data_IF_825709077811
#
_entry.id   IF_825709077811
#
_cell.length_a   1.000
_cell.length_b   1.000
_cell.length_c   1.000
_cell.angle_alpha   90.00
_cell.angle_beta   90.00
_cell.angle_gamma   90.00
#
_symmetry.space_group_name_H-M   'P 1'
#
loop_
_entity.id
_entity.type
_entity.pdbx_description
1 polymer ?
#
# COMPACT_ATOMS: atom_id res chain seq x y z
N UNK A 1 5.22 2.61 -4.21
CA UNK A 1 5.66 1.88 -5.09
C UNK A 1 6.43 2.33 -6.57
N UNK A 2 5.30 2.91 -6.62
CA UNK A 2 6.22 3.41 -8.17
C UNK A 2 7.79 4.10 -8.84
N UNK A 3 8.28 4.82 -7.04
CA UNK A 3 9.83 5.13 -7.13
C UNK A 3 10.30 4.19 -6.93
N UNK A 4 10.53 3.30 -6.11
CA UNK A 4 11.66 2.00 -6.07
C UNK A 4 11.57 1.04 -7.53
N UNK A 5 9.66 0.72 -8.05
CA UNK A 5 10.13 0.52 -9.69
C UNK A 5 10.90 1.10 -10.54
N UNK A 6 11.07 2.31 -10.70
CA UNK A 6 11.51 2.91 -11.22
C UNK A 6 13.02 3.08 -11.06
N UNK A 7 13.81 2.92 -9.91
CA UNK A 7 15.20 2.53 -9.29
C UNK A 7 15.63 1.17 -9.63
N UNK A 8 14.96 0.23 -9.78
CA UNK A 8 14.75 -1.43 -10.04
C UNK A 8 14.96 -1.70 -11.51
N UNK A 9 14.31 -0.60 -12.26
CA UNK A 9 14.08 -0.49 -13.99
C UNK A 9 16.02 -0.17 -14.11
N UNK A 10 16.13 1.39 -13.61
CA UNK A 10 17.52 1.91 -13.30
C UNK A 10 18.10 1.06 -13.42
N UNK A 11 18.73 -0.11 -12.55
CA UNK A 11 19.37 -1.38 -12.17
C UNK A 11 19.56 -1.79 -12.39
N UNK A 12 18.92 -2.70 -13.77
CA UNK A 12 18.13 -3.91 -14.45
C UNK A 12 17.54 -4.90 -13.41
N UNK A 13 17.39 -4.77 -12.37
CA UNK A 13 16.93 -5.78 -11.03
C UNK A 13 15.02 -6.04 -11.39
N UNK A 14 14.94 -7.54 -11.59
CA UNK A 14 13.28 -7.96 -11.96
C UNK A 14 12.38 -7.20 -10.56
N UNK A 15 12.71 -7.03 -9.57
CA UNK A 15 11.61 -6.62 -8.81
C UNK A 15 10.99 -5.16 -9.09
N UNK A 16 11.43 -4.35 -10.37
CA UNK A 16 10.15 -3.53 -10.61
C UNK A 16 9.19 -3.74 -11.29
N UNK A 17 8.81 -5.40 -11.27
CA UNK A 17 7.98 -6.28 -11.92
C UNK A 17 6.71 -6.40 -10.35
N UNK A 18 7.47 -6.47 -9.51
CA UNK A 18 6.43 -6.85 -8.24
C UNK A 18 6.27 -5.39 -8.21
N UNK A 19 7.13 -4.35 -7.85
CA UNK A 19 6.03 -3.31 -7.74
C UNK A 19 5.12 -2.71 -8.43
N UNK A 20 5.47 -3.26 -9.61
CA UNK A 20 4.15 -2.71 -10.43
C UNK A 20 2.95 -3.11 -10.27
N UNK A 21 3.54 -3.76 -10.58
CA UNK A 21 2.17 -5.34 -10.05
C UNK A 21 1.55 -5.01 -8.59
N UNK A 22 2.36 -5.19 -7.34
CA UNK A 22 1.61 -4.10 -6.60
C UNK A 22 1.00 -2.89 -6.73
N UNK A 23 1.58 -1.75 -6.85
CA UNK A 23 0.55 -0.79 -7.36
C UNK A 23 -0.18 -0.68 -7.92
N UNK A 24 -0.85 -1.25 -9.16
CA UNK A 24 -1.21 -1.67 -9.84
C UNK A 24 -2.60 -2.15 -9.08
N UNK A 25 -2.16 -3.23 -8.07
CA UNK A 25 -2.98 -3.69 -7.08
C UNK A 25 -4.01 -2.62 -6.21
N UNK A 26 -2.86 -2.26 -5.47
CA UNK A 26 -3.46 -0.91 -4.47
C UNK A 26 -4.18 0.14 -5.08
N UNK A 27 -3.78 0.49 -6.15
CA UNK A 27 -4.75 1.37 -6.94
C UNK A 27 -5.64 0.85 -7.61
N UNK A 28 -5.75 -0.13 -8.12
CA UNK A 28 -7.12 -0.79 -8.10
C UNK A 28 -8.63 -0.80 -7.03
N UNK A 29 -7.42 -1.45 -5.80
CA UNK A 29 -8.24 -1.69 -4.50
C UNK A 29 -8.60 -0.71 -4.04
N UNK A 30 -8.08 1.02 -3.78
CA UNK A 30 -8.46 2.49 -3.55
C UNK A 30 -9.02 3.10 -4.32
N UNK A 31 -8.89 2.97 -5.57
CA UNK A 31 -9.75 3.43 -6.23
C UNK A 31 -11.29 2.88 -6.60
N UNK A 32 -11.26 1.98 -6.20
CA UNK A 32 -12.64 1.33 -6.25
C UNK A 32 -13.45 1.53 -4.99
N UNK A 33 -13.14 1.66 -4.07
CA UNK A 33 -13.00 2.24 -2.34
C UNK A 33 -13.83 3.84 -2.38
N UNK A 34 -12.43 4.52 -3.25
CA UNK A 34 -12.66 6.27 -3.25
C UNK A 34 -13.83 6.26 -4.06
N UNK A 35 -14.23 5.46 -5.73
CA UNK A 35 -15.65 5.63 -6.25
C UNK A 35 -16.51 5.05 -5.99
N UNK A 36 -16.93 4.07 -5.00
CA UNK A 36 -17.89 3.74 -4.40
C UNK A 36 -18.63 4.26 -3.25
N UNK A 37 -17.46 5.31 -2.56
CA UNK A 37 -17.77 6.09 -1.86
C UNK A 37 -17.31 7.49 -1.78
N UNK A 38 -17.49 7.94 -3.00
CA UNK A 38 -17.49 8.96 -4.14
C UNK A 38 -18.91 10.15 -3.74
N UNK A 39 -19.41 10.65 -2.29
CA UNK A 39 -19.90 12.01 -2.15
C UNK A 39 -19.83 12.84 -1.20
N UNK A 40 -20.89 13.37 -0.92
CA UNK A 40 -20.39 14.91 -0.09
C UNK A 40 -19.30 14.69 0.87
N UNK A 41 -18.95 15.56 1.45
CA UNK A 41 -17.77 15.46 2.50
C UNK A 41 -18.73 16.00 3.60
N UNK A 42 -18.97 15.27 4.71
CA UNK A 42 -19.47 15.90 5.53
C UNK A 42 -17.67 15.98 6.63
N UNK A 43 -18.01 16.61 7.38
CA UNK A 43 -17.17 16.98 8.46
C UNK A 43 -16.95 15.91 9.42
N UNK A 44 -15.79 15.82 9.20
CA UNK A 44 -15.05 14.34 10.36
C UNK A 44 -15.59 14.97 11.71
N UNK A 45 -16.13 14.17 12.64
CA UNK A 45 -16.33 14.28 14.14
C UNK A 45 -14.93 13.75 14.89
N UNK A 46 -15.07 14.31 16.18
CA UNK A 46 -13.19 14.15 16.52
C UNK A 46 -13.15 12.68 17.06
N UNK A 47 -14.31 11.61 16.91
CA UNK A 47 -14.40 10.23 16.83
C UNK A 47 -13.64 9.65 15.86
N UNK A 48 -14.47 10.31 14.54
CA UNK A 48 -14.24 9.73 13.19
C UNK A 48 -12.72 9.85 12.69
N UNK A 49 -12.00 11.11 13.26
CA UNK A 49 -10.57 11.52 13.35
C UNK A 49 -9.86 10.76 13.63
N UNK A 50 -10.38 10.32 15.15
CA UNK A 50 -9.23 9.12 15.57
C UNK A 50 -9.27 7.97 14.95
N UNK A 51 -10.26 7.38 14.56
CA UNK A 51 -10.51 6.04 14.01
C UNK A 51 -9.62 6.17 12.59
N UNK A 52 -9.88 7.14 11.87
CA UNK A 52 -9.10 7.10 10.63
C UNK A 52 -7.64 7.41 10.70
N UNK A 53 -7.11 7.45 11.61
CA UNK A 53 -6.05 7.89 11.82
C UNK A 53 -5.35 6.92 12.16
N UNK A 54 -5.95 6.16 13.25
CA UNK A 54 -5.68 4.78 13.96
C UNK A 54 -5.80 3.36 12.49
N UNK A 55 -6.79 3.82 11.80
CA UNK A 55 -6.86 2.83 10.53
C UNK A 55 -5.94 3.03 9.35
N UNK A 56 -5.39 4.51 9.31
CA UNK A 56 -4.24 4.76 8.36
C UNK A 56 -2.92 3.95 8.75
N UNK A 57 -3.05 3.82 9.73
CA UNK A 57 -1.83 2.99 10.91
C UNK A 57 -1.91 1.37 10.35
N UNK A 58 -2.99 1.00 10.21
CA UNK A 58 -2.85 -0.28 10.14
C UNK A 58 -3.16 -0.74 8.50
N UNK A 59 -3.75 -0.24 7.94
CA UNK A 59 -4.17 -0.10 6.59
C UNK A 59 -2.75 0.11 5.50
N UNK A 60 -1.98 1.05 5.80
CA UNK A 60 -1.09 1.34 5.20
C UNK A 60 0.16 0.33 5.25
N UNK A 61 0.54 -0.06 6.48
CA UNK A 61 1.47 -1.43 6.34
C UNK A 61 0.52 -2.63 5.93
N UNK A 62 -0.72 -2.70 6.03
CA UNK A 62 -1.09 -4.37 4.96
C UNK A 62 -0.39 -4.24 3.76
N UNK A 63 -1.22 -2.92 2.81
CA UNK A 63 -0.15 -2.94 1.45
C UNK A 63 0.97 -2.67 1.16
N UNK A 64 1.59 -2.09 2.20
CA UNK A 64 2.92 -1.49 1.71
C UNK A 64 3.62 -3.14 2.07
N UNK A 65 3.61 -4.17 2.76
CA UNK A 65 4.22 -5.15 3.11
C UNK A 65 3.66 -6.24 1.65
N UNK A 66 2.93 -5.84 0.94
CA UNK A 66 2.93 -6.76 -0.42
C UNK A 66 4.70 -7.01 -1.65
N UNK A 67 5.05 -6.01 -1.53
CA UNK A 67 6.66 -6.20 -2.29
C UNK A 67 7.00 -6.95 -1.44
N UNK A 68 7.31 -6.72 -0.03
CA UNK A 68 8.35 -7.80 0.69
C UNK A 68 8.35 -8.91 0.81
N UNK A 69 6.83 -9.62 0.54
CA UNK A 69 6.40 -10.47 0.61
C UNK A 69 7.14 -11.29 -0.87
N UNK A 70 7.03 -11.05 -2.19
CA UNK A 70 7.08 -10.92 -3.32
C UNK A 70 8.25 -10.62 -4.41
N UNK A 71 8.73 -10.02 -3.41
CA UNK A 71 10.30 -9.45 -3.98
C UNK A 71 11.10 -10.37 -3.95
N UNK A 72 12.18 -10.84 -4.26
CA UNK A 72 13.09 -11.26 -3.84
C UNK A 72 13.67 -11.71 -2.45
N UNK A 73 13.62 -10.58 -1.68
CA UNK A 73 13.33 -10.37 0.18
C UNK A 73 12.89 -11.59 0.56
N UNK A 74 11.53 -12.08 -0.27
CA UNK A 74 10.84 -13.41 0.01
C UNK A 74 10.85 -13.37 1.50
N UNK A 75 10.25 -12.32 2.74
CA UNK A 75 9.63 -12.38 3.79
C UNK A 75 8.61 -13.32 3.82
N UNK A 76 8.51 -14.06 5.33
CA UNK A 76 7.19 -14.09 5.42
C UNK A 76 6.17 -12.75 5.73
N UNK A 77 4.97 -13.35 5.63
CA UNK A 77 4.05 -11.65 5.74
C UNK A 77 3.80 -11.28 7.25
N UNK A 78 4.15 -12.26 8.18
CA UNK A 78 4.15 -11.50 9.31
C UNK A 78 5.54 -10.51 9.40
N UNK A 79 6.56 -10.77 9.13
CA UNK A 79 7.92 -10.18 8.91
C UNK A 79 7.83 -8.74 8.26
N UNK A 80 7.08 -9.14 6.92
CA UNK A 80 7.31 -7.90 6.08
C UNK A 80 5.92 -6.99 6.28
N UNK A 81 5.28 -7.43 7.31
CA UNK A 81 4.28 -6.19 8.11
C UNK A 81 4.70 -5.89 8.92
N UNK A 82 5.97 -6.20 9.68
CA UNK A 82 6.68 -5.53 10.93
C UNK A 82 7.61 -4.77 10.30
N UNK A 83 8.47 -5.02 9.03
CA UNK A 83 9.09 -4.03 8.75
C UNK A 83 8.13 -3.07 7.44
N UNK A 84 6.94 -2.99 7.64
CA UNK A 84 6.35 -1.74 6.96
C UNK A 84 5.89 -1.30 7.91
N UNK A 85 5.78 -1.38 9.31
CA UNK A 85 4.94 -0.53 10.38
C UNK A 85 5.94 0.46 11.02
#
# INVERSE_FOLDING_TARGET
MLFPALVDVAVDNPDWQVFAICAGFVMFVGGMLFLTNRGDAEELSIQQAFILTVSTWVIIPIFAALPFVYSELALSYTDAFFEAM
#
